data_IF_213286402599
#
_entry.id   IF_213286402599
#
_cell.length_a   1.000
_cell.length_b   1.000
_cell.length_c   1.000
_cell.angle_alpha   90.00
_cell.angle_beta   90.00
_cell.angle_gamma   90.00
#
_symmetry.space_group_name_H-M   'P 1'
#
loop_
_entity.id
_entity.type
_entity.pdbx_description
1 polymer ?
#
# COMPACT_ATOMS: atom_id res chain seq x y z
N UNK A 1 -46.41 -100.37 38.22
CA UNK A 1 -46.14 -98.99 38.12
C UNK A 1 -45.99 -97.72 37.18
N UNK A 2 -46.87 -97.19 36.60
CA UNK A 2 -46.76 -96.04 35.75
C UNK A 2 -45.50 -96.38 34.64
N UNK A 3 -46.21 -95.98 33.50
CA UNK A 3 -46.56 -95.29 31.97
C UNK A 3 -45.44 -94.29 31.94
N UNK A 4 -44.84 -93.53 30.63
CA UNK A 4 -45.85 -93.80 29.79
C UNK A 4 -45.07 -93.27 29.13
N UNK A 5 -45.66 -93.49 27.29
CA UNK A 5 -45.48 -93.06 25.96
C UNK A 5 -43.93 -93.03 25.26
N UNK A 6 -43.76 -94.09 24.69
CA UNK A 6 -44.13 -93.90 22.76
C UNK A 6 -43.93 -92.88 21.80
N UNK A 7 -42.95 -92.73 21.00
CA UNK A 7 -43.87 -92.64 19.40
C UNK A 7 -42.66 -92.48 19.13
N UNK A 8 -42.75 -94.03 17.99
CA UNK A 8 -42.91 -94.63 16.33
C UNK A 8 -41.50 -93.19 15.42
N UNK A 9 -40.45 -94.29 15.62
CA UNK A 9 -40.87 -94.47 13.80
C UNK A 9 -41.11 -93.51 12.70
N UNK A 10 -39.97 -93.66 11.51
CA UNK A 10 -40.44 -94.14 10.21
C UNK A 10 -39.05 -93.64 9.55
N UNK A 11 -38.05 -94.68 8.87
CA UNK A 11 -37.75 -94.78 7.94
C UNK A 11 -36.94 -93.68 7.00
N UNK A 12 -35.45 -93.62 6.48
CA UNK A 12 -35.18 -94.70 5.99
C UNK A 12 -34.17 -94.04 5.28
N UNK A 13 -33.22 -94.40 4.63
CA UNK A 13 -31.79 -94.43 3.75
C UNK A 13 -31.60 -93.05 2.78
N UNK A 14 -30.29 -92.30 3.19
CA UNK A 14 -29.57 -91.44 2.20
C UNK A 14 -27.89 -91.97 2.34
N UNK A 15 -28.11 -92.40 1.22
CA UNK A 15 -26.57 -92.70 0.94
C UNK A 15 -25.50 -92.91 1.43
N UNK A 16 -24.31 -93.93 1.13
CA UNK A 16 -22.83 -94.11 1.31
C UNK A 16 -22.00 -93.35 -0.02
N UNK A 17 -21.41 -92.25 0.73
CA UNK A 17 -20.37 -91.84 -0.32
C UNK A 17 -18.76 -92.47 0.56
N UNK A 18 -18.18 -92.84 -0.92
CA UNK A 18 -16.94 -92.96 -0.03
C UNK A 18 -16.04 -92.62 0.15
N UNK A 19 -15.56 -92.21 1.56
CA UNK A 19 -14.43 -91.51 1.85
C UNK A 19 -13.07 -91.17 1.48
N UNK A 20 -13.10 -91.12 -0.08
CA UNK A 20 -12.02 -91.06 -0.86
C UNK A 20 -11.67 -89.53 -1.78
N UNK A 21 -12.61 -88.83 -1.41
CA UNK A 21 -12.66 -87.85 -2.64
C UNK A 21 -13.06 -86.56 -1.66
N UNK A 22 -12.40 -86.38 -0.79
CA UNK A 22 -12.06 -85.00 0.40
C UNK A 22 -10.95 -84.46 0.26
N UNK A 23 -9.95 -85.16 -0.40
CA UNK A 23 -8.63 -84.89 0.12
C UNK A 23 -7.92 -83.78 -1.24
N UNK A 24 -8.57 -83.40 -2.03
CA UNK A 24 -8.63 -82.66 -3.61
C UNK A 24 -8.96 -80.76 -3.89
N UNK A 25 -9.67 -80.73 -2.83
CA UNK A 25 -10.79 -79.39 -2.83
C UNK A 25 -9.93 -78.15 -2.05
N UNK A 26 -9.47 -78.14 -1.44
CA UNK A 26 -8.64 -77.07 -0.70
C UNK A 26 -7.32 -76.32 -1.38
N UNK A 27 -7.03 -77.13 -1.92
CA UNK A 27 -5.62 -76.65 -2.74
C UNK A 27 -5.73 -75.75 -4.07
N UNK A 28 -6.77 -76.43 -4.36
CA UNK A 28 -7.62 -75.35 -5.83
C UNK A 28 -8.38 -73.89 -5.77
N UNK A 29 -8.60 -74.55 -4.26
CA UNK A 29 -9.53 -72.65 -3.93
C UNK A 29 -8.58 -71.94 -3.42
N UNK A 30 -7.13 -72.20 -3.17
CA UNK A 30 -6.36 -71.23 -2.32
C UNK A 30 -5.67 -70.95 -3.39
N UNK A 31 -5.20 -71.86 -4.73
CA UNK A 31 -5.02 -71.20 -6.13
C UNK A 31 -5.76 -70.37 -6.88
N UNK A 32 -6.97 -70.60 -6.57
CA UNK A 32 -7.57 -69.79 -7.54
C UNK A 32 -8.23 -68.17 -7.20
N UNK A 33 -8.61 -68.31 -5.44
CA UNK A 33 -8.55 -67.19 -4.74
C UNK A 33 -7.21 -66.37 -5.02
N UNK A 34 -5.77 -66.25 -4.72
CA UNK A 34 -4.61 -66.16 -4.97
C UNK A 34 -4.93 -65.56 -6.63
N UNK A 35 -5.12 -66.64 -7.55
CA UNK A 35 -4.89 -65.94 -8.98
C UNK A 35 -6.39 -64.73 -9.38
N UNK A 36 -7.90 -64.72 -8.36
CA UNK A 36 -8.20 -63.53 -8.62
C UNK A 36 -8.10 -62.64 -7.95
N UNK A 37 -7.48 -62.78 -6.34
CA UNK A 37 -7.00 -61.50 -6.05
C UNK A 37 -5.74 -60.75 -6.91
N UNK A 38 -4.71 -60.97 -7.41
CA UNK A 38 -3.37 -60.72 -7.92
C UNK A 38 -4.24 -60.45 -9.60
N UNK A 39 -4.95 -60.43 -9.96
CA UNK A 39 -6.24 -60.36 -11.09
C UNK A 39 -6.72 -58.80 -10.74
N UNK A 40 -7.34 -59.16 -9.50
CA UNK A 40 -8.12 -57.63 -9.07
C UNK A 40 -7.37 -56.80 -8.90
N UNK A 41 -5.93 -56.94 -8.20
CA UNK A 41 -4.93 -56.03 -8.10
C UNK A 41 -3.96 -55.52 -8.81
N UNK A 42 -4.14 -56.25 -10.49
CA UNK A 42 -3.22 -56.20 -11.54
C UNK A 42 -4.62 -54.93 -12.15
N UNK A 43 -5.55 -54.87 -12.06
CA UNK A 43 -6.69 -54.60 -12.20
C UNK A 43 -7.07 -53.59 -11.98
N UNK A 44 -7.21 -53.11 -10.76
CA UNK A 44 -7.47 -52.36 -10.29
C UNK A 44 -6.83 -50.73 -10.35
N UNK A 45 -5.29 -50.57 -11.00
CA UNK A 45 -5.18 -49.55 -11.61
C UNK A 45 -5.33 -49.11 -12.43
N UNK A 46 -6.17 -49.73 -14.22
CA UNK A 46 -6.95 -49.78 -14.70
C UNK A 46 -8.56 -48.74 -14.58
N UNK A 47 -9.17 -49.46 -13.51
CA UNK A 47 -10.55 -48.74 -12.86
C UNK A 47 -10.28 -47.26 -12.58
N UNK A 48 -8.75 -47.08 -11.87
CA UNK A 48 -8.79 -45.80 -11.33
C UNK A 48 -8.96 -44.88 -12.10
N UNK A 49 -8.04 -44.71 -13.12
CA UNK A 49 -7.61 -44.13 -14.53
C UNK A 49 -9.23 -43.60 -14.92
N UNK A 50 -10.73 -44.65 -14.74
CA UNK A 50 -11.90 -44.49 -15.48
C UNK A 50 -12.68 -43.95 -14.67
N UNK A 51 -12.77 -43.82 -13.42
CA UNK A 51 -13.27 -43.42 -12.24
C UNK A 51 -13.07 -41.53 -12.39
N UNK A 52 -11.81 -41.29 -12.70
CA UNK A 52 -11.08 -39.83 -12.47
C UNK A 52 -12.05 -39.07 -13.84
N UNK A 53 -12.61 -39.29 -14.39
CA UNK A 53 -12.67 -38.99 -15.89
C UNK A 53 -14.38 -38.66 -15.82
N UNK A 54 -15.21 -39.11 -14.39
CA UNK A 54 -16.58 -39.12 -14.37
C UNK A 54 -16.94 -38.28 -13.75
N UNK A 55 -15.58 -37.67 -12.84
CA UNK A 55 -16.09 -36.50 -11.75
C UNK A 55 -15.10 -35.19 -12.72
N UNK A 56 -14.85 -35.32 -13.71
CA UNK A 56 -13.92 -34.10 -14.19
C UNK A 56 -15.10 -33.11 -14.68
N UNK A 57 -15.68 -32.18 -13.84
CA UNK A 57 -15.95 -31.09 -13.84
C UNK A 57 -15.78 -29.97 -14.67
N UNK A 58 -14.02 -30.08 -15.15
CA UNK A 58 -13.89 -29.49 -16.35
C UNK A 58 -14.87 -29.10 -17.94
N UNK A 59 -15.66 -29.97 -17.52
CA UNK A 59 -16.88 -29.66 -18.85
C UNK A 59 -17.64 -28.56 -18.57
N UNK A 60 -17.82 -27.78 -17.08
CA UNK A 60 -17.99 -26.68 -17.08
C UNK A 60 -17.27 -25.70 -17.34
N UNK A 61 -17.70 -25.30 -18.74
CA UNK A 61 -17.14 -24.06 -19.56
C UNK A 61 -17.23 -22.68 -18.73
N UNK A 62 -17.27 -22.91 -17.27
CA UNK A 62 -16.84 -21.15 -16.54
C UNK A 62 -15.93 -20.91 -17.24
N UNK A 63 -15.74 -19.95 -18.69
CA UNK A 63 -14.92 -19.84 -19.01
C UNK A 63 -14.36 -17.79 -18.27
N UNK A 64 -12.93 -19.05 -17.62
CA UNK A 64 -12.52 -18.09 -16.61
C UNK A 64 -12.45 -16.79 -17.67
N UNK A 65 -12.49 -15.69 -17.80
CA UNK A 65 -11.99 -14.39 -18.62
C UNK A 65 -10.34 -14.38 -18.61
N UNK A 66 -10.05 -14.23 -20.21
CA UNK A 66 -8.32 -14.34 -20.20
C UNK A 66 -8.18 -13.27 -18.83
N UNK A 67 -6.88 -13.49 -18.44
CA UNK A 67 -6.26 -12.44 -17.70
C UNK A 67 -6.14 -11.29 -18.26
N UNK A 68 -7.04 -10.13 -18.04
CA UNK A 68 -6.33 -8.89 -19.04
C UNK A 68 -5.57 -8.12 -18.41
N UNK A 69 -4.46 -8.03 -18.58
CA UNK A 69 -3.58 -7.24 -18.21
C UNK A 69 -3.68 -5.78 -17.97
N UNK A 70 -4.42 -5.45 -16.90
CA UNK A 70 -4.76 -3.47 -16.88
C UNK A 70 -3.61 -3.44 -16.90
N UNK A 71 -3.30 -1.89 -18.11
CA UNK A 71 -2.13 -1.45 -18.44
C UNK A 71 -2.02 -0.46 -17.82
N UNK A 72 -3.49 0.47 -17.35
CA UNK A 72 -3.34 1.15 -16.32
C UNK A 72 -3.11 1.04 -14.88
N UNK A 73 -2.76 -0.20 -14.66
CA UNK A 73 -2.68 -0.34 -13.18
C UNK A 73 -1.16 -0.90 -13.53
N UNK A 74 -0.84 -1.28 -14.36
CA UNK A 74 0.97 -1.27 -14.30
C UNK A 74 1.46 0.54 -14.85
N UNK A 75 0.70 1.01 -15.18
CA UNK A 75 1.25 2.36 -15.10
C UNK A 75 1.48 3.27 -14.44
N UNK A 76 0.12 3.33 -13.61
CA UNK A 76 0.00 4.08 -12.08
C UNK A 76 0.95 3.16 -10.95
N UNK A 77 0.93 2.15 -10.82
CA UNK A 77 2.17 1.29 -10.20
C UNK A 77 3.52 1.83 -10.47
N UNK A 78 3.74 2.12 -11.80
CA UNK A 78 5.41 2.37 -12.05
C UNK A 78 5.21 4.06 -11.81
N UNK A 79 4.65 4.61 -11.86
CA UNK A 79 4.48 5.83 -11.56
C UNK A 79 4.62 6.63 -10.31
N UNK A 80 3.81 5.56 -9.29
CA UNK A 80 3.52 5.72 -7.84
C UNK A 80 4.87 4.90 -7.47
N UNK A 81 5.90 4.25 -7.89
CA UNK A 81 7.51 4.01 -7.27
C UNK A 81 8.02 5.20 -7.17
N UNK A 82 7.77 6.89 -7.50
CA UNK A 82 7.81 7.50 -7.13
C UNK A 82 7.22 8.42 -6.32
N UNK A 83 7.27 8.08 -5.08
CA UNK A 83 6.22 8.57 -4.20
C UNK A 83 5.83 9.99 -4.25
N UNK A 84 6.61 10.43 -3.90
CA UNK A 84 7.05 12.07 -3.87
C UNK A 84 7.71 12.92 -4.67
N UNK A 85 7.03 13.51 -5.37
CA UNK A 85 7.92 14.24 -6.47
C UNK A 85 8.28 15.90 -5.96
N UNK A 86 9.00 16.17 -5.81
CA UNK A 86 9.52 17.42 -5.31
C UNK A 86 9.49 17.85 -6.95
N UNK A 87 9.23 19.15 -7.16
CA UNK A 87 9.12 20.04 -8.34
C UNK A 87 9.52 21.06 -8.38
N UNK A 88 8.81 22.08 -7.13
CA UNK A 88 9.48 23.50 -6.70
C UNK A 88 10.19 23.57 -5.57
N UNK A 89 10.75 24.46 -5.07
CA UNK A 89 11.57 24.60 -4.24
C UNK A 89 12.27 26.24 -4.10
N UNK A 90 11.54 27.06 -3.12
CA UNK A 90 11.24 28.29 -2.61
C UNK A 90 11.76 28.66 -1.57
N UNK A 91 12.66 29.65 -1.66
CA UNK A 91 14.19 30.05 -0.19
C UNK A 91 14.20 30.89 -0.04
N UNK A 92 14.40 31.76 1.09
CA UNK A 92 14.39 33.34 1.46
C UNK A 92 15.69 33.37 2.85
N UNK A 93 15.80 34.24 2.98
CA UNK A 93 16.19 34.95 4.32
C UNK A 93 15.94 36.14 4.63
N UNK A 94 15.20 35.94 5.91
CA UNK A 94 14.71 36.83 6.63
C UNK A 94 15.10 37.18 7.79
N UNK A 95 14.91 38.54 8.22
CA UNK A 95 15.32 39.38 9.64
C UNK A 95 14.19 39.14 10.40
N UNK A 96 14.04 38.55 11.74
CA UNK A 96 13.15 38.23 12.41
C UNK A 96 13.32 38.64 13.98
N UNK A 97 13.19 40.19 14.40
CA UNK A 97 13.49 40.55 15.81
C UNK A 97 12.27 39.73 16.50
N UNK A 98 12.63 39.40 17.69
CA UNK A 98 11.35 38.63 18.45
C UNK A 98 12.02 40.01 19.89
N UNK A 99 10.53 39.50 21.15
CA UNK A 99 11.15 40.32 21.87
C UNK A 99 10.21 39.79 23.06
N UNK A 100 10.55 40.09 24.21
CA UNK A 100 10.13 39.96 25.68
C UNK A 100 10.57 40.79 26.36
N UNK A 101 8.92 41.42 27.03
CA UNK A 101 9.25 42.42 28.76
C UNK A 101 8.83 41.57 29.86
N UNK A 102 9.69 42.40 30.36
CA UNK A 102 9.18 42.17 32.21
C UNK A 102 8.62 43.06 32.61
N UNK A 103 7.40 42.82 32.96
CA UNK A 103 6.34 43.76 33.47
C UNK A 103 6.06 43.29 35.07
N UNK A 104 5.57 44.10 35.92
CA UNK A 104 5.45 44.84 37.15
C UNK A 104 4.10 45.39 36.94
N UNK A 105 3.34 44.80 37.23
CA UNK A 105 1.42 44.99 36.82
C UNK A 105 1.49 45.51 35.77
N UNK A 106 1.23 47.11 35.54
CA UNK A 106 0.85 47.57 33.92
C UNK A 106 2.24 48.46 33.39
N UNK A 107 3.54 48.07 34.10
CA UNK A 107 4.31 49.11 33.81
C UNK A 107 5.71 47.77 33.58
N UNK A 108 6.18 47.71 32.79
CA UNK A 108 7.51 47.94 31.78
C UNK A 108 8.69 47.77 32.12
N UNK A 109 9.07 47.29 32.87
CA UNK A 109 10.52 47.30 33.78
C UNK A 109 12.07 46.85 32.62
N UNK A 110 11.74 45.99 32.12
CA UNK A 110 13.25 45.83 30.36
C UNK A 110 12.04 45.01 29.92
N UNK A 111 13.43 45.18 29.15
CA UNK A 111 13.06 44.17 27.71
C UNK A 111 14.01 43.61 27.40
N UNK A 112 13.93 42.55 26.81
CA UNK A 112 14.99 41.51 26.01
C UNK A 112 14.55 41.48 24.79
N UNK A 113 15.40 42.10 23.52
CA UNK A 113 15.14 41.39 22.31
C UNK A 113 16.38 41.18 21.84
N UNK A 114 16.14 39.88 20.45
CA UNK A 114 16.54 39.02 19.81
C UNK A 114 16.68 39.47 18.57
N UNK A 115 17.43 39.55 17.66
CA UNK A 115 17.93 39.83 15.79
C UNK A 115 18.01 38.35 15.84
N UNK A 116 17.26 37.95 15.20
CA UNK A 116 17.48 36.37 14.01
C UNK A 116 17.15 36.51 12.28
N UNK A 117 18.85 36.43 12.29
CA UNK A 117 18.86 36.41 10.90
C UNK A 117 18.77 34.83 10.22
N UNK A 118 17.29 34.31 9.93
CA UNK A 118 16.70 32.97 9.26
C UNK A 118 17.10 32.62 8.15
N UNK A 119 17.29 31.48 7.20
CA UNK A 119 17.52 31.25 5.72
C UNK A 119 16.41 29.64 6.23
N UNK A 120 15.03 29.90 5.03
CA UNK A 120 13.92 29.28 5.12
C UNK A 120 14.09 28.42 3.63
N UNK A 121 13.24 27.48 4.05
CA UNK A 121 13.31 26.57 2.34
C UNK A 121 11.81 26.30 2.93
N UNK A 122 11.06 25.57 1.50
CA UNK A 122 9.63 25.50 1.80
C UNK A 122 9.53 24.60 -0.29
N UNK A 123 9.70 23.02 -0.05
CA UNK A 123 9.53 22.67 -1.17
C UNK A 123 7.94 22.34 -1.43
N UNK A 124 7.43 22.34 -2.42
CA UNK A 124 6.32 22.19 -3.23
C UNK A 124 6.42 21.17 -4.14
N UNK A 125 5.52 20.07 -4.38
CA UNK A 125 5.26 19.07 -5.27
C UNK A 125 3.90 18.41 -5.30
N UNK A 126 3.94 17.30 -6.09
CA UNK A 126 2.49 16.43 -6.28
C UNK A 126 2.66 15.13 -5.87
N UNK A 127 2.06 14.91 -4.98
CA UNK A 127 2.38 13.43 -4.49
C UNK A 127 1.68 12.21 -5.13
N UNK A 128 2.48 11.35 -6.28
CA UNK A 128 1.92 10.83 -7.16
C UNK A 128 1.73 9.10 -6.86
N UNK A 129 1.64 9.39 -4.97
CA UNK A 129 1.06 8.25 -4.50
C UNK A 129 -0.69 8.17 -4.40
N UNK A 130 -0.69 9.07 -4.52
CA UNK A 130 -2.37 9.35 -4.60
C UNK A 130 -2.94 9.11 -5.61
N UNK A 131 -2.22 9.12 -6.77
CA UNK A 131 -2.71 9.01 -8.07
C UNK A 131 -3.64 7.48 -8.68
N UNK A 132 -4.77 7.40 -9.42
CA UNK A 132 -5.40 6.43 -9.52
C UNK A 132 -5.78 5.92 -10.49
N UNK A 133 -5.70 4.84 -10.66
CA UNK A 133 -6.28 4.20 -12.37
C UNK A 133 -7.41 4.95 -12.98
N UNK A 134 -8.24 5.71 -12.42
CA UNK A 134 -9.28 6.30 -13.04
C UNK A 134 -8.78 7.67 -13.83
N UNK A 135 -7.57 8.30 -12.89
CA UNK A 135 -6.41 9.91 -13.59
C UNK A 135 -5.72 9.03 -14.80
N UNK A 136 -5.92 7.87 -15.14
CA UNK A 136 -5.11 7.45 -16.17
C UNK A 136 -5.83 6.81 -17.40
N UNK A 137 -5.97 7.44 -18.69
CA UNK A 137 -6.61 6.97 -19.93
C UNK A 137 -6.08 6.47 -21.10
N UNK A 138 -5.91 5.15 -21.51
CA UNK A 138 -4.92 5.36 -22.47
C UNK A 138 -5.40 4.30 -23.61
N UNK A 139 -5.33 4.93 -24.67
CA UNK A 139 -5.68 4.76 -25.79
C UNK A 139 -4.93 4.39 -27.08
N UNK A 140 -4.34 3.35 -27.39
CA UNK A 140 -3.36 2.87 -28.28
C UNK A 140 -2.21 3.76 -28.15
N UNK A 141 -1.49 4.05 -28.61
CA UNK A 141 -0.22 4.91 -27.94
C UNK A 141 -0.53 6.31 -27.71
N UNK A 142 -1.59 6.58 -26.96
CA UNK A 142 -1.76 7.99 -26.54
C UNK A 142 -2.14 7.95 -25.01
N UNK A 143 -1.71 8.47 -23.85
CA UNK A 143 -2.11 8.84 -22.45
C UNK A 143 -2.46 9.72 -22.27
N UNK A 144 -3.80 9.84 -21.62
CA UNK A 144 -4.03 10.75 -20.62
C UNK A 144 -3.53 10.73 -19.40
N UNK A 145 -3.06 11.50 -18.52
CA UNK A 145 -2.97 11.62 -16.61
C UNK A 145 -3.42 13.08 -16.55
N UNK A 146 -4.12 12.63 -15.39
CA UNK A 146 -5.04 13.41 -14.60
C UNK A 146 -3.86 13.84 -13.59
N UNK A 147 -3.23 14.70 -13.31
CA UNK A 147 -2.13 14.58 -12.10
C UNK A 147 -2.92 15.24 -10.62
N UNK A 148 -2.94 14.62 -9.42
CA UNK A 148 -3.33 15.17 -8.09
C UNK A 148 -2.53 16.59 -8.11
N UNK A 149 -3.80 17.13 -7.16
CA UNK A 149 -3.35 18.67 -6.66
C UNK A 149 -1.81 19.02 -6.14
N UNK A 150 -1.36 19.92 -6.14
CA UNK A 150 0.25 19.95 -5.88
C UNK A 150 -0.38 20.45 -4.35
N UNK A 151 0.73 20.24 -3.66
CA UNK A 151 0.96 20.44 -1.83
C UNK A 151 2.20 20.87 -1.62
N UNK A 152 2.37 21.63 -0.45
CA UNK A 152 3.38 22.00 0.02
C UNK A 152 4.16 20.53 0.74
N UNK A 153 4.95 19.94 0.38
CA UNK A 153 5.81 18.40 0.79
C UNK A 153 6.51 18.92 1.98
N UNK A 154 7.03 20.02 2.56
CA UNK A 154 7.85 20.49 3.08
C UNK A 154 8.47 21.74 3.57
N UNK A 155 8.68 22.53 4.91
CA UNK A 155 9.39 23.55 5.30
C UNK A 155 9.99 23.42 6.36
N UNK A 156 11.28 24.12 6.19
CA UNK A 156 11.98 24.09 7.07
C UNK A 156 13.32 25.29 7.08
N UNK A 157 13.69 25.15 8.11
CA UNK A 157 14.55 26.45 8.14
C UNK A 157 16.31 25.92 7.92
N UNK A 158 16.87 25.88 7.70
CA UNK A 158 18.18 26.15 7.74
C UNK A 158 19.32 26.70 8.46
N UNK A 159 19.79 25.68 9.88
CA UNK A 159 19.86 25.86 11.12
C UNK A 159 21.53 26.34 10.88
N UNK A 160 22.31 25.68 9.75
CA UNK A 160 23.73 26.09 9.36
C UNK A 160 23.89 27.52 8.82
N UNK A 161 22.74 28.38 7.85
CA UNK A 161 22.86 29.12 7.40
C UNK A 161 22.22 30.37 8.52
N UNK A 162 21.38 30.19 9.06
CA UNK A 162 20.48 30.82 10.28
C UNK A 162 21.35 30.93 11.53
N UNK A 163 21.28 32.24 11.82
CA UNK A 163 22.11 32.78 13.04
C UNK A 163 21.14 33.56 13.60
N UNK A 164 21.87 34.09 15.19
CA UNK A 164 21.47 34.44 16.20
C UNK A 164 22.15 36.24 15.63
N UNK A 165 21.95 36.81 15.18
CA UNK A 165 22.04 38.36 14.98
C UNK A 165 22.68 39.04 16.32
N UNK A 166 22.04 39.21 16.90
CA UNK A 166 21.93 40.11 17.91
C UNK A 166 21.01 39.27 19.46
N UNK A 167 21.45 39.94 20.58
CA UNK A 167 20.76 39.29 21.53
C UNK A 167 20.92 40.79 23.12
N UNK A 168 19.97 41.30 22.85
CA UNK A 168 19.90 42.89 24.14
C UNK A 168 18.92 42.35 25.22
N UNK A 169 19.86 42.51 26.84
CA UNK A 169 18.96 42.33 27.33
C UNK A 169 18.41 43.71 27.98
N UNK A 170 18.60 44.71 27.49
CA UNK A 170 18.25 46.44 27.54
C UNK A 170 19.02 46.75 28.82
N UNK A 171 18.97 47.95 28.98
CA UNK A 171 20.03 48.91 30.36
C UNK A 171 20.46 48.19 31.34
N UNK A 172 21.67 48.06 31.61
CA UNK A 172 22.20 47.28 32.86
C UNK A 172 22.04 45.48 32.72
N UNK A 173 21.57 45.07 31.24
CA UNK A 173 21.14 43.55 31.58
C UNK A 173 19.70 43.19 32.42
N UNK A 174 18.90 44.15 32.75
CA UNK A 174 17.50 43.87 33.41
C UNK A 174 16.57 43.34 32.66
N UNK A 175 16.64 43.00 31.27
CA UNK A 175 15.82 42.23 30.62
C UNK A 175 15.58 40.32 30.90
N UNK A 176 14.85 40.04 30.64
CA UNK A 176 14.74 38.47 30.81
C UNK A 176 16.01 37.63 30.27
N UNK A 177 16.28 36.36 31.25
CA UNK A 177 17.49 35.45 30.25
C UNK A 177 16.28 34.60 29.27
N UNK A 178 16.18 35.16 28.46
CA UNK A 178 15.12 34.34 27.63
C UNK A 178 15.59 33.87 26.19
N UNK A 179 16.85 34.07 25.77
CA UNK A 179 17.54 33.45 24.51
C UNK A 179 16.87 32.42 23.77
N UNK A 180 16.85 31.01 24.09
CA UNK A 180 16.30 30.10 23.87
C UNK A 180 14.83 30.16 23.44
N UNK A 181 13.73 30.56 24.22
CA UNK A 181 12.28 30.83 23.97
C UNK A 181 12.61 31.84 22.46
N UNK A 182 12.87 32.97 22.59
CA UNK A 182 12.85 34.19 21.70
C UNK A 182 13.65 33.59 20.52
N UNK A 183 14.44 32.57 20.33
CA UNK A 183 14.88 32.09 18.66
C UNK A 183 14.24 31.46 18.51
N UNK A 184 13.10 30.47 19.03
CA UNK A 184 12.28 29.49 18.79
C UNK A 184 11.13 29.98 18.27
N UNK A 185 10.86 31.20 18.98
CA UNK A 185 10.01 31.94 18.46
C UNK A 185 9.91 32.75 17.10
N UNK A 186 10.91 33.51 16.92
CA UNK A 186 11.71 33.80 15.29
C UNK A 186 11.49 32.66 14.33
N UNK A 187 12.11 31.43 14.60
CA UNK A 187 12.16 30.47 14.16
C UNK A 187 10.56 30.07 13.52
N UNK A 188 9.78 29.68 14.46
CA UNK A 188 8.36 29.71 14.33
C UNK A 188 7.84 30.87 12.76
N UNK A 189 8.20 32.30 13.36
CA UNK A 189 7.49 32.99 12.93
C UNK A 189 8.44 32.91 11.10
N UNK A 190 9.53 32.77 11.11
CA UNK A 190 10.48 32.27 9.79
C UNK A 190 9.17 31.42 9.07
N UNK A 191 8.89 30.37 9.73
CA UNK A 191 8.58 28.94 8.84
C UNK A 191 6.89 29.73 8.26
N UNK A 192 6.24 30.55 9.32
CA UNK A 192 5.15 30.62 9.22
C UNK A 192 5.23 32.07 7.72
N UNK A 193 5.97 33.33 7.78
CA UNK A 193 6.51 34.09 6.55
C UNK A 193 7.05 33.56 5.54
N UNK A 194 7.46 32.11 5.62
CA UNK A 194 8.04 31.64 4.28
C UNK A 194 7.15 31.03 3.82
N UNK A 195 6.50 29.97 4.48
CA UNK A 195 5.17 29.66 3.78
C UNK A 195 4.38 30.40 2.84
N UNK A 196 3.97 31.51 3.64
CA UNK A 196 2.98 32.42 3.16
C UNK A 196 3.16 33.05 1.76
N UNK A 197 4.75 33.54 1.75
CA UNK A 197 5.44 33.93 1.07
C UNK A 197 5.57 33.34 -0.31
N UNK A 198 5.98 31.75 -0.25
CA UNK A 198 6.04 30.71 -1.06
C UNK A 198 4.87 30.83 -1.72
N UNK A 199 3.52 31.01 -0.92
CA UNK A 199 2.84 30.66 -1.48
C UNK A 199 1.98 31.91 -2.67
N UNK A 200 2.18 33.01 -2.04
CA UNK A 200 1.85 34.10 -2.82
C UNK A 200 3.00 34.48 -4.41
N UNK A 201 4.39 33.48 -3.61
CA UNK A 201 4.34 33.55 -5.34
C UNK A 201 4.65 32.61 -6.04
N UNK A 202 3.58 31.72 -5.79
CA UNK A 202 3.12 30.36 -6.82
C UNK A 202 3.72 29.46 -6.71
N UNK A 203 4.54 29.08 -5.46
CA UNK A 203 5.09 27.88 -5.75
C UNK A 203 4.72 26.70 -5.80
N UNK A 204 3.51 26.22 -5.86
CA UNK A 204 2.40 25.44 -6.23
C UNK A 204 2.14 25.09 -7.45
N UNK A 205 2.03 26.83 -8.28
CA UNK A 205 1.48 26.57 -9.40
C UNK A 205 3.25 26.34 -10.37
N UNK A 206 3.72 26.60 -9.95
CA UNK A 206 5.20 26.08 -10.18
C UNK A 206 5.69 24.50 -9.93
N UNK A 207 5.38 24.13 -9.03
CA UNK A 207 5.46 23.01 -8.76
C UNK A 207 4.53 21.74 -9.75
N UNK A 208 3.25 22.58 -10.64
CA UNK A 208 2.16 21.50 -11.01
C UNK A 208 2.95 21.88 -12.52
N UNK A 209 3.56 23.13 -12.78
CA UNK A 209 3.83 22.71 -14.36
C UNK A 209 5.01 22.14 -14.48
N UNK A 210 5.97 22.46 -13.63
CA UNK A 210 7.19 21.05 -13.41
C UNK A 210 6.92 19.68 -13.52
N UNK A 211 6.31 19.33 -12.87
CA UNK A 211 5.58 17.78 -12.52
C UNK A 211 5.23 17.36 -13.82
N UNK A 212 3.95 18.30 -14.64
CA UNK A 212 3.92 17.80 -15.66
C UNK A 212 4.72 17.75 -16.80
N UNK A 213 5.80 18.36 -17.08
CA UNK A 213 7.08 18.11 -17.58
C UNK A 213 7.58 16.91 -17.29
N UNK A 214 8.18 17.08 -16.03
CA UNK A 214 8.66 15.61 -15.66
C UNK A 214 7.65 14.29 -15.69
N UNK A 215 6.68 14.60 -16.17
CA UNK A 215 5.86 12.98 -15.89
C UNK A 215 5.96 13.03 -17.75
N UNK A 216 5.50 13.98 -18.09
CA UNK A 216 5.57 13.93 -19.59
C UNK A 216 6.48 13.53 -20.27
N UNK A 217 7.86 13.72 -19.81
CA UNK A 217 9.06 12.84 -20.29
C UNK A 217 9.24 11.87 -19.65
N UNK A 218 8.78 11.53 -18.54
CA UNK A 218 8.46 10.16 -17.89
C UNK A 218 7.80 9.02 -19.34
N UNK A 219 6.91 9.43 -19.31
CA UNK A 219 5.84 8.07 -20.32
C UNK A 219 6.30 8.77 -21.67
N UNK A 220 6.34 9.88 -22.67
CA UNK A 220 7.28 9.61 -23.41
C UNK A 220 8.81 8.70 -23.22
N UNK A 221 9.38 8.56 -22.88
CA UNK A 221 10.43 7.68 -22.52
C UNK A 221 10.07 6.57 -21.83
N UNK A 222 9.10 6.18 -21.54
CA UNK A 222 8.24 4.51 -21.47
C UNK A 222 7.79 3.63 -22.67
N UNK A 223 7.56 5.07 -23.99
CA UNK A 223 7.12 4.08 -25.11
C UNK A 223 5.74 4.97 -25.77
N UNK A 224 5.24 5.59 -25.13
CA UNK A 224 3.90 6.78 -25.19
C UNK A 224 4.22 7.81 -26.44
N UNK A 225 3.52 7.84 -27.48
CA UNK A 225 3.76 8.76 -28.39
C UNK A 225 2.88 10.50 -28.50
N UNK A 226 1.85 9.75 -28.04
CA UNK A 226 0.87 11.03 -27.71
C UNK A 226 0.90 11.30 -26.05
N UNK A 227 1.17 11.83 -25.30
CA UNK A 227 1.02 11.96 -23.97
C UNK A 227 0.13 13.33 -23.81
N UNK A 228 -0.55 13.69 -22.96
CA UNK A 228 -1.68 14.84 -22.36
C UNK A 228 -1.73 14.73 -20.62
N UNK A 229 -0.58 15.57 -20.04
CA UNK A 229 -0.59 15.39 -18.87
C UNK A 229 -1.76 16.81 -18.21
N UNK A 230 -2.75 16.53 -17.67
CA UNK A 230 -3.84 17.72 -17.40
C UNK A 230 -3.67 17.95 -15.95
N UNK A 231 -3.30 19.29 -15.98
CA UNK A 231 -3.15 19.72 -14.51
C UNK A 231 -4.34 20.29 -13.47
N UNK A 232 -4.45 19.83 -12.48
CA UNK A 232 -5.65 20.27 -11.40
C UNK A 232 -4.83 21.94 -10.87
N UNK A 233 -6.04 22.73 -11.06
CA UNK A 233 -5.64 24.25 -10.82
C UNK A 233 -5.26 24.03 -9.39
N UNK A 234 -3.93 25.29 -8.88
CA UNK A 234 -3.61 25.31 -8.04
C UNK A 234 -3.82 26.79 -7.25
N UNK A 235 -4.50 26.74 -6.32
CA UNK A 235 -5.30 28.37 -5.78
C UNK A 235 -4.31 28.52 -4.62
N UNK A 236 -3.65 29.71 -4.07
CA UNK A 236 -2.72 30.79 -3.23
C UNK A 236 -3.87 30.41 -1.75
N UNK A 237 -5.31 29.95 -2.10
CA UNK A 237 -5.68 30.03 -0.66
C UNK A 237 -6.34 28.43 -0.01
N UNK A 238 -5.79 28.02 -1.44
CA UNK A 238 -5.77 26.46 -0.99
C UNK A 238 -4.75 26.18 -0.46
N UNK A 239 -3.50 26.78 -0.54
CA UNK A 239 -1.53 26.21 -0.75
C UNK A 239 -1.95 26.76 1.24
N UNK A 240 -2.66 28.08 2.19
CA UNK A 240 -2.48 28.42 3.05
C UNK A 240 -3.45 27.85 4.47
N UNK A 241 -4.57 26.88 3.88
CA UNK A 241 -5.49 26.05 4.32
C UNK A 241 -5.16 25.34 4.91
N UNK A 242 -3.56 24.13 4.40
CA UNK A 242 -3.16 22.91 4.57
C UNK A 242 -2.59 23.60 5.89
N UNK A 243 -1.83 24.19 6.47
CA UNK A 243 -1.37 24.60 7.47
C UNK A 243 -2.00 24.72 8.37
N UNK A 244 -3.68 24.98 8.78
CA UNK A 244 -4.20 25.22 9.95
C UNK A 244 -4.74 24.46 10.53
N UNK A 245 -4.37 23.37 10.05
CA UNK A 245 -4.90 21.57 10.81
C UNK A 245 -3.51 21.39 11.88
N UNK A 246 -4.32 21.57 12.79
CA UNK A 246 -3.13 20.99 13.88
C UNK A 246 -3.44 19.47 14.20
N UNK A 247 -2.68 18.45 13.57
CA UNK A 247 -2.45 17.11 13.96
C UNK A 247 -2.42 16.94 15.42
#
# INVERSE_FOLDING_TARGET
MKSQHRKHQLLSIISSIPRGLILMSTGGMILTTLILGVVMWRTSSRLFEQVNGLFDLSQLNLSQPEPEVDVRNVVVNKVRNVSELTTAVFSMEAVVPTRQDRNLGQYRLASTTLLYIAYGEVRAGVDLGKLSVDDVKVSNDSIQVQLPAPQLLDSKIDVTRSQVYDYNRGFLGLGPDVAPQLQMLAQQETLRKIQATACQQGVLEQANQRAQLVVTNLLMTAGYKTVDVKLQPSSPSMCLTAFQTPS
#
